data_IF_834721619440
#
_entry.id   IF_834721619440
#
_cell.length_a   1.000
_cell.length_b   1.000
_cell.length_c   1.000
_cell.angle_alpha   90.00
_cell.angle_beta   90.00
_cell.angle_gamma   90.00
#
_symmetry.space_group_name_H-M   'P 1'
#
loop_
_entity.id
_entity.type
_entity.pdbx_description
1 polymer ?
#
# COMPACT_ATOMS: atom_id res chain seq x y z
N UNK A 1 16.80 30.24 6.44
CA UNK A 1 15.53 29.66 6.26
C UNK A 1 15.35 28.40 7.31
N UNK A 2 13.80 28.44 8.01
CA UNK A 2 13.84 27.88 9.12
C UNK A 2 14.67 26.06 9.38
N UNK A 3 14.23 26.24 10.74
CA UNK A 3 14.96 25.16 11.34
C UNK A 3 13.56 24.12 11.14
N UNK A 4 14.40 22.64 10.09
CA UNK A 4 13.52 22.03 10.21
C UNK A 4 13.05 21.17 11.55
N UNK A 5 11.71 22.19 12.00
CA UNK A 5 10.89 21.01 12.84
C UNK A 5 10.49 19.76 12.79
N UNK A 6 11.39 19.23 12.68
CA UNK A 6 11.29 17.25 11.74
C UNK A 6 11.75 16.46 13.21
N UNK A 7 9.99 16.31 13.62
CA UNK A 7 10.37 14.95 14.46
C UNK A 7 11.03 13.36 13.66
N UNK A 8 10.82 12.73 14.28
CA UNK A 8 10.75 11.22 13.82
C UNK A 8 9.50 10.73 13.80
N UNK A 9 9.14 10.17 12.33
CA UNK A 9 8.38 9.14 12.73
C UNK A 9 8.85 7.80 12.94
N UNK A 10 7.79 6.89 14.01
CA UNK A 10 7.98 6.01 14.24
C UNK A 10 7.11 5.02 13.74
N UNK A 11 7.10 3.59 13.61
CA UNK A 11 6.02 3.01 12.75
C UNK A 11 5.77 1.52 13.24
N UNK A 12 4.80 0.94 14.32
CA UNK A 12 4.73 -0.13 14.75
C UNK A 12 4.01 -1.22 14.89
N UNK A 13 3.89 -2.24 15.33
CA UNK A 13 2.33 -3.27 15.22
C UNK A 13 2.11 -3.51 16.63
N UNK A 14 1.35 -3.52 17.31
CA UNK A 14 0.50 -3.46 18.38
C UNK A 14 -1.07 -3.85 18.42
N UNK A 15 -1.19 -4.74 19.48
CA UNK A 15 -3.03 -5.18 19.28
C UNK A 15 -3.73 -5.46 18.30
N UNK A 16 -2.68 -5.94 17.32
CA UNK A 16 -3.38 -6.31 15.72
C UNK A 16 -3.64 -4.63 14.67
N UNK A 17 -3.30 -3.89 15.24
CA UNK A 17 -2.99 -2.64 14.59
C UNK A 17 -1.53 -2.06 13.89
N UNK A 18 -1.29 -1.43 12.75
CA UNK A 18 -0.27 -0.44 12.37
C UNK A 18 -0.35 0.79 13.47
N UNK A 19 0.59 1.08 13.91
CA UNK A 19 0.57 2.52 14.68
C UNK A 19 1.61 3.20 13.99
N UNK A 20 1.20 4.54 13.82
CA UNK A 20 1.99 5.66 13.35
C UNK A 20 2.60 6.73 14.14
N UNK A 21 3.37 7.25 14.47
CA UNK A 21 3.73 8.00 15.34
C UNK A 21 4.51 9.22 14.89
N UNK A 22 4.17 10.41 15.45
CA UNK A 22 4.97 11.57 15.09
C UNK A 22 6.21 11.82 16.52
N UNK A 23 6.99 12.06 17.01
CA UNK A 23 7.97 12.12 17.59
C UNK A 23 8.48 13.57 17.52
N UNK A 24 8.80 14.84 18.07
CA UNK A 24 9.31 15.76 18.08
C UNK A 24 10.78 15.36 18.24
N UNK A 25 11.79 16.56 18.42
CA UNK A 25 12.96 17.05 18.84
C UNK A 25 13.25 16.32 20.65
N UNK A 26 12.44 16.86 20.91
CA UNK A 26 12.50 17.19 22.56
C UNK A 26 11.31 15.66 22.88
N UNK A 27 11.31 14.58 22.33
CA UNK A 27 11.17 13.19 22.64
C UNK A 27 9.39 13.56 22.95
N UNK A 28 8.92 14.70 22.71
CA UNK A 28 7.06 14.91 22.67
C UNK A 28 6.52 14.11 21.05
N UNK A 29 5.60 13.66 21.62
CA UNK A 29 4.45 12.82 20.92
C UNK A 29 3.71 13.86 20.11
N UNK A 30 3.47 13.73 18.84
CA UNK A 30 2.99 15.09 18.06
C UNK A 30 1.84 14.51 17.52
N UNK A 31 2.19 13.58 17.28
CA UNK A 31 0.69 12.48 16.30
C UNK A 31 0.76 11.05 16.61
N UNK A 32 -0.33 10.19 16.90
CA UNK A 32 -0.43 9.25 17.19
C UNK A 32 -1.73 8.50 16.51
N UNK A 33 -1.39 7.74 15.92
CA UNK A 33 -2.80 6.94 14.92
C UNK A 33 -2.88 5.44 15.23
N UNK A 34 -3.60 4.92 15.20
CA UNK A 34 -3.30 3.36 14.74
C UNK A 34 -4.45 2.97 13.56
N UNK A 35 -3.97 2.50 12.94
CA UNK A 35 -4.49 1.89 11.37
C UNK A 35 -4.93 0.65 11.21
N UNK A 36 -5.87 0.35 10.73
CA UNK A 36 -6.10 -1.16 10.40
C UNK A 36 -5.27 -1.61 9.32
N UNK A 37 -4.76 -2.71 9.34
CA UNK A 37 -3.72 -3.46 7.80
C UNK A 37 -4.14 -3.10 6.65
N UNK A 38 -5.23 -2.80 5.93
CA UNK A 38 -6.24 -2.26 4.73
C UNK A 38 -5.64 -0.87 4.44
N UNK A 39 -5.97 -0.34 5.41
CA UNK A 39 -5.76 1.38 5.30
C UNK A 39 -4.06 1.42 5.51
N UNK A 40 -3.18 0.98 6.39
CA UNK A 40 -2.14 1.06 6.31
C UNK A 40 -1.54 0.85 5.18
N UNK A 41 -1.74 -0.24 4.22
CA UNK A 41 -1.48 -0.01 2.65
C UNK A 41 -1.80 0.50 1.96
N UNK A 42 -3.03 1.35 1.64
CA UNK A 42 -3.91 2.14 1.62
C UNK A 42 -2.68 3.63 1.60
N UNK A 43 -2.58 3.88 2.76
CA UNK A 43 -1.65 5.09 2.89
C UNK A 43 -0.10 4.69 2.48
N UNK A 44 0.32 3.66 2.35
CA UNK A 44 1.58 3.65 1.95
C UNK A 44 1.75 3.87 0.60
N UNK A 45 0.83 3.74 -0.14
CA UNK A 45 0.66 3.26 -1.56
C UNK A 45 0.79 4.72 -1.94
N UNK A 46 -0.54 6.12 -1.34
CA UNK A 46 -0.83 7.00 -1.59
C UNK A 46 0.69 7.69 -1.17
N UNK A 47 1.27 7.81 -0.22
CA UNK A 47 2.29 8.56 0.26
C UNK A 47 3.87 8.19 -0.94
N UNK A 48 3.75 6.86 -1.54
CA UNK A 48 4.47 6.28 -2.57
C UNK A 48 4.14 6.96 -3.77
N UNK A 49 2.80 7.42 -3.97
CA UNK A 49 2.40 7.18 -5.86
C UNK A 49 2.59 8.99 -5.47
N UNK A 50 2.75 10.13 -4.38
CA UNK A 50 2.93 11.61 -4.39
C UNK A 50 4.28 11.49 -4.35
N UNK A 51 5.22 10.85 -3.41
CA UNK A 51 6.43 10.96 -3.65
C UNK A 51 7.34 10.77 -5.21
N UNK A 52 6.81 9.59 -5.98
CA UNK A 52 7.36 9.63 -6.86
C UNK A 52 7.13 10.93 -8.14
N UNK A 53 5.39 11.12 -8.00
CA UNK A 53 5.21 12.43 -8.70
C UNK A 53 5.76 13.71 -8.48
N UNK A 54 6.52 13.50 -6.93
CA UNK A 54 7.02 15.09 -6.71
C UNK A 54 8.51 14.86 -7.22
N UNK A 55 9.31 13.58 -7.68
CA UNK A 55 10.61 13.34 -7.94
C UNK A 55 10.43 13.40 -9.86
N UNK A 56 9.30 12.96 -10.01
CA UNK A 56 9.04 13.22 -12.13
C UNK A 56 8.96 15.26 -11.79
N UNK A 57 8.42 15.86 -11.21
CA UNK A 57 8.23 16.83 -11.42
C UNK A 57 9.59 17.78 -11.21
N UNK A 58 10.45 16.87 -10.43
CA UNK A 58 11.76 18.23 -10.36
C UNK A 58 12.12 17.40 -11.52
N UNK A 59 12.28 16.17 -12.38
CA UNK A 59 13.00 15.66 -13.63
C UNK A 59 12.66 16.49 -15.02
N UNK A 60 11.38 16.95 -14.46
CA UNK A 60 11.23 18.07 -15.86
C UNK A 60 12.03 19.08 -16.33
N UNK A 61 13.03 19.16 -16.28
CA UNK A 61 14.42 20.04 -16.69
C UNK A 61 15.46 19.27 -17.80
N UNK A 62 15.09 18.06 -17.76
CA UNK A 62 15.61 17.12 -18.44
C UNK A 62 15.53 15.90 -19.01
N UNK A 63 15.23 16.39 -20.49
CA UNK A 63 14.82 14.90 -21.46
C UNK A 63 14.69 13.99 -21.51
N UNK A 64 14.24 13.23 -22.00
CA UNK A 64 13.97 12.13 -22.87
C UNK A 64 14.20 10.76 -21.80
N UNK A 65 13.12 9.70 -21.38
CA UNK A 65 13.00 8.24 -21.84
C UNK A 65 11.18 7.80 -21.21
N UNK A 66 11.36 7.51 -22.53
CA UNK A 66 9.78 6.27 -22.96
C UNK A 66 10.01 5.81 -22.06
N UNK A 67 8.41 4.85 -21.54
CA UNK A 67 7.77 3.76 -21.30
C UNK A 67 8.58 2.79 -20.15
N UNK A 68 7.80 2.75 -18.85
CA UNK A 68 8.13 1.31 -18.80
C UNK A 68 6.54 0.88 -18.23
N UNK A 69 6.40 -0.10 -19.31
CA UNK A 69 5.11 -0.89 -20.04
C UNK A 69 4.97 -1.48 -18.49
N UNK A 70 4.22 -1.43 -17.77
CA UNK A 70 3.09 -2.17 -16.71
C UNK A 70 2.82 -3.55 -17.05
N UNK A 71 3.45 -4.44 -17.09
CA UNK A 71 2.59 -5.94 -17.84
C UNK A 71 1.88 -6.06 -17.00
N UNK A 72 0.86 -6.13 -16.61
CA UNK A 72 -0.03 -6.99 -15.91
C UNK A 72 -0.18 -8.34 -16.63
N UNK A 73 0.55 -9.42 -15.80
CA UNK A 73 0.69 -10.51 -16.00
C UNK A 73 -0.25 -11.40 -14.99
N UNK A 74 -1.06 -11.65 -15.65
CA UNK A 74 -2.71 -12.42 -14.91
C UNK A 74 -2.83 -13.19 -15.89
N UNK A 75 -2.27 -14.78 -15.97
CA UNK A 75 -2.31 -15.86 -15.26
C UNK A 75 -3.94 -16.11 -14.96
N UNK A 76 -5.22 -16.32 -15.89
CA UNK A 76 -6.03 -16.34 -15.61
C UNK A 76 -5.74 -18.20 -15.68
N UNK A 77 -5.63 -18.98 -14.88
CA UNK A 77 -5.60 -20.34 -14.37
C UNK A 77 -6.58 -21.37 -15.01
N UNK A 78 -5.94 -22.42 -15.59
CA UNK A 78 -6.64 -23.14 -16.43
C UNK A 78 -6.84 -24.80 -16.00
N UNK A 79 -7.71 -24.34 -14.87
CA UNK A 79 -7.77 -25.35 -13.94
C UNK A 79 -9.67 -25.81 -13.60
N UNK A 80 -10.33 -26.54 -14.52
CA UNK A 80 -10.61 -28.41 -14.13
C UNK A 80 -11.54 -28.71 -13.29
N UNK A 81 -12.86 -29.10 -14.07
CA UNK A 81 -13.73 -30.30 -13.09
C UNK A 81 -15.04 -30.44 -13.79
N UNK A 82 -14.84 -30.62 -14.56
CA UNK A 82 -16.14 -31.97 -15.14
C UNK A 82 -16.45 -32.91 -14.56
N UNK A 83 -17.14 -33.10 -13.35
CA UNK A 83 -17.69 -34.43 -12.85
C UNK A 83 -18.40 -34.20 -11.87
N UNK A 84 -19.79 -35.45 -11.63
CA UNK A 84 -20.30 -36.26 -12.59
C UNK A 84 -21.76 -36.26 -11.80
N UNK A 85 -22.93 -36.61 -12.44
CA UNK A 85 -24.30 -36.83 -11.62
C UNK A 85 -24.35 -37.74 -10.75
N UNK A 86 -25.54 -37.41 -9.87
CA UNK A 86 -25.49 -38.20 -8.82
C UNK A 86 -27.09 -37.76 -8.22
N UNK A 87 -28.36 -37.41 -8.73
CA UNK A 87 -29.26 -37.12 -8.39
C UNK A 87 -30.36 -38.12 -8.14
N UNK A 88 -29.94 -39.28 -7.20
CA UNK A 88 -30.82 -40.48 -6.90
C UNK A 88 -32.07 -39.97 -6.05
N UNK A 89 -32.80 -39.59 -6.99
CA UNK A 89 -34.38 -39.22 -6.17
C UNK A 89 -35.70 -40.13 -5.83
N UNK A 90 -35.50 -40.65 -5.11
CA UNK A 90 -36.07 -42.18 -4.89
C UNK A 90 -37.72 -41.38 -5.13
N UNK A 91 -38.30 -42.39 -6.09
CA UNK A 91 -39.89 -42.14 -6.64
C UNK A 91 -40.87 -43.53 -6.36
N UNK A 92 -41.35 -43.84 -5.38
CA UNK A 92 -42.19 -45.14 -5.25
C UNK A 92 -41.95 -46.43 -5.35
#
# INVERSE_FOLDING_TARGET
MVREEGGRWDVSIKDDAVYLERVSQDDERLFDESLASDEARDLAELLTKFADKLDRSEKSKDSDDEDDENKDHDDEDDEDDEDEDDEDDDKD
#
